data_IF_212809176156
#
_entry.id   IF_212809176156
#
_cell.length_a   1.000
_cell.length_b   1.000
_cell.length_c   1.000
_cell.angle_alpha   90.00
_cell.angle_beta   90.00
_cell.angle_gamma   90.00
#
_symmetry.space_group_name_H-M   'P 1'
#
loop_
_entity.id
_entity.type
_entity.pdbx_description
1 polymer ?
#
# COMPACT_ATOMS: atom_id res chain seq x y z
N UNK A 1 -3.18 -5.37 12.69
CA UNK A 1 -4.27 -4.70 13.55
C UNK A 1 -5.46 -3.51 12.29
N UNK A 2 -4.34 -3.13 11.13
CA UNK A 2 -5.54 -3.17 10.25
C UNK A 2 -6.51 -3.90 9.62
N UNK A 3 -5.88 -5.33 9.40
CA UNK A 3 -7.31 -5.94 8.74
C UNK A 3 -8.39 -5.83 9.71
N UNK A 4 -8.13 -5.45 11.25
CA UNK A 4 -10.03 -5.28 12.05
C UNK A 4 -10.37 -3.93 11.28
N UNK A 5 -9.70 -3.36 11.51
CA UNK A 5 -9.79 -1.56 11.02
C UNK A 5 -10.78 -1.89 9.69
N UNK A 6 -10.56 -2.72 8.82
CA UNK A 6 -11.00 -2.36 7.47
C UNK A 6 -11.92 -3.43 7.51
N UNK A 7 -12.56 -3.91 8.09
CA UNK A 7 -13.45 -4.98 8.44
C UNK A 7 -14.83 -4.18 8.73
N UNK A 8 -14.26 -3.22 9.77
CA UNK A 8 -15.23 -1.90 10.23
C UNK A 8 -15.53 -0.68 9.11
N UNK A 9 -14.85 -0.23 8.41
CA UNK A 9 -13.97 0.86 7.54
C UNK A 9 -14.65 0.61 6.11
N UNK A 10 -14.66 -0.97 5.51
CA UNK A 10 -14.84 -1.49 4.57
C UNK A 10 -14.66 -0.56 3.45
N UNK A 11 -13.46 -0.15 2.96
CA UNK A 11 -12.84 0.64 1.70
C UNK A 11 -12.77 0.27 0.61
N UNK A 12 -13.85 0.95 -0.40
CA UNK A 12 -13.67 0.96 -2.07
C UNK A 12 -12.55 1.19 -2.22
N UNK A 13 -11.60 2.10 -2.00
CA UNK A 13 -10.33 2.92 -2.20
C UNK A 13 -9.32 2.72 -1.22
N UNK A 14 -8.21 2.39 -1.09
CA UNK A 14 -7.35 2.91 0.04
C UNK A 14 -5.47 3.16 -0.80
N UNK A 15 -4.97 3.73 -0.16
CA UNK A 15 -3.83 4.48 0.08
C UNK A 15 -2.89 4.21 0.53
N UNK A 16 -1.49 3.55 0.71
CA UNK A 16 -0.40 3.55 1.22
C UNK A 16 0.59 4.81 0.81
N UNK A 17 1.53 5.93 1.90
CA UNK A 17 1.72 7.29 1.04
C UNK A 17 3.06 6.65 1.99
N UNK A 18 3.60 6.03 2.70
CA UNK A 18 4.66 5.81 2.90
C UNK A 18 4.93 4.41 3.78
N UNK A 19 6.13 4.04 3.88
CA UNK A 19 6.41 2.59 4.51
C UNK A 19 7.66 3.06 5.30
N UNK A 20 7.43 3.76 6.66
CA UNK A 20 8.61 4.62 7.52
C UNK A 20 8.72 3.29 8.16
N UNK A 21 9.56 4.06 9.39
CA UNK A 21 9.83 2.89 10.80
C UNK A 21 9.17 3.47 11.95
N UNK A 22 7.81 4.60 12.10
CA UNK A 22 6.68 4.65 13.01
C UNK A 22 6.59 3.06 13.37
N UNK A 23 6.69 2.53 14.74
CA UNK A 23 6.21 0.98 15.54
C UNK A 23 7.57 0.00 15.25
N UNK A 24 8.74 0.34 14.43
CA UNK A 24 9.69 -0.37 14.13
C UNK A 24 10.32 -1.54 16.07
N UNK A 25 9.66 -0.85 16.85
CA UNK A 25 10.13 -1.33 18.25
C UNK A 25 9.04 -2.38 18.41
N UNK A 26 8.15 -2.16 17.82
CA UNK A 26 6.99 -3.09 18.09
C UNK A 26 7.01 -4.32 16.72
N UNK A 27 7.26 -4.15 15.61
CA UNK A 27 7.34 -4.95 14.07
C UNK A 27 8.28 -5.79 14.04
N UNK A 28 9.69 -5.05 14.62
CA UNK A 28 11.06 -5.28 14.26
C UNK A 28 11.84 -5.43 13.06
N UNK A 29 10.87 -5.05 11.56
CA UNK A 29 11.42 -4.65 10.71
C UNK A 29 10.51 -3.78 9.81
N UNK A 30 11.12 -3.52 8.47
CA UNK A 30 10.67 -2.45 7.47
C UNK A 30 9.38 -3.39 6.86
N UNK A 31 9.91 -4.67 6.64
CA UNK A 31 8.98 -5.18 5.94
C UNK A 31 7.77 -6.05 6.75
N UNK A 32 8.04 -6.32 8.11
CA UNK A 32 7.00 -6.42 8.59
C UNK A 32 5.73 -5.42 9.03
N UNK A 33 6.72 -4.23 8.48
CA UNK A 33 5.62 -2.96 8.48
C UNK A 33 5.25 -2.69 7.61
N UNK A 34 5.69 -3.48 6.36
CA UNK A 34 5.34 -3.15 5.07
C UNK A 34 3.60 -4.77 4.78
N UNK A 35 4.32 -5.49 5.44
CA UNK A 35 3.04 -6.74 5.63
C UNK A 35 1.87 -6.17 6.37
N UNK A 36 2.36 -5.65 7.69
CA UNK A 36 0.96 -4.58 8.74
C UNK A 36 0.30 -3.76 7.80
N UNK A 37 0.75 -2.63 7.40
CA UNK A 37 0.34 -1.81 6.23
C UNK A 37 -0.45 -2.56 4.64
N UNK A 38 -0.28 -3.92 4.51
CA UNK A 38 -0.74 -4.25 3.07
C UNK A 38 -1.98 -5.05 3.87
N UNK A 39 -1.96 -5.54 5.15
CA UNK A 39 -3.76 -5.81 5.47
C UNK A 39 -4.37 -4.76 5.07
N UNK A 40 -4.54 -3.25 4.62
CA UNK A 40 -5.22 -2.16 4.21
C UNK A 40 -6.10 -3.26 3.37
N UNK A 41 -5.59 -3.97 2.29
CA UNK A 41 -5.98 -4.15 1.18
C UNK A 41 -7.03 -5.87 0.92
N UNK A 42 -7.12 -6.71 2.79
CA UNK A 42 -7.92 -7.26 3.17
C UNK A 42 -9.58 -6.97 3.42
N UNK A 43 -9.95 -5.40 3.88
CA UNK A 43 -11.04 -4.98 3.21
C UNK A 43 -11.75 -4.43 2.06
N UNK A 44 -10.39 -4.10 0.93
CA UNK A 44 -11.07 -3.99 -0.38
C UNK A 44 -12.07 -5.16 -1.03
N UNK A 45 -12.93 -4.30 -1.68
CA UNK A 45 -14.03 -5.77 -2.53
C UNK A 45 -13.70 -5.69 -3.61
N UNK A 46 -13.95 -6.64 -4.52
CA UNK A 46 -13.29 -7.58 -5.97
C UNK A 46 -13.15 -6.19 -6.54
N UNK A 47 -12.22 -5.74 -7.00
CA UNK A 47 -12.10 -4.64 -8.71
C UNK A 47 -12.11 -3.47 -7.51
N UNK A 48 -11.65 -3.25 -6.20
CA UNK A 48 -11.05 -2.80 -4.95
C UNK A 48 -9.81 -1.88 -6.01
N UNK A 49 -9.84 -0.84 -5.21
CA UNK A 49 -8.26 0.21 -5.44
C UNK A 49 -7.23 0.30 -4.98
N UNK A 50 -6.47 0.18 -4.88
CA UNK A 50 -5.29 0.30 -4.29
C UNK A 50 -4.17 1.33 -4.60
N UNK A 51 -3.98 2.28 -3.97
CA UNK A 51 -2.93 3.56 -4.94
C UNK A 51 -1.57 3.04 -3.56
N UNK A 52 -0.34 3.29 -3.87
CA UNK A 52 0.42 3.10 -3.43
C UNK A 52 1.61 3.88 -3.86
N UNK A 53 2.67 4.25 -2.98
CA UNK A 53 4.12 4.68 -3.49
C UNK A 53 4.76 4.09 -4.08
N UNK A 54 5.05 4.09 -5.26
CA UNK A 54 5.68 3.01 -6.22
C UNK A 54 7.55 3.02 -6.36
N UNK A 55 7.67 4.03 -5.79
CA UNK A 55 9.05 4.30 -5.87
C UNK A 55 9.54 3.36 -4.56
N UNK A 56 8.77 2.59 -3.61
CA UNK A 56 9.29 2.05 -2.12
C UNK A 56 9.10 0.25 -3.19
N UNK A 57 10.56 0.19 -2.78
CA UNK A 57 10.89 -1.71 -2.94
C UNK A 57 9.82 -2.74 -2.30
N UNK A 58 9.91 -2.42 -1.16
CA UNK A 58 8.97 -3.33 -0.30
C UNK A 58 7.53 -3.40 -0.55
N UNK A 59 6.90 -2.47 -1.21
CA UNK A 59 5.72 -2.27 -1.66
C UNK A 59 5.42 -3.12 -3.24
N UNK A 60 6.27 -2.69 -4.08
CA UNK A 60 6.49 -2.91 -5.56
C UNK A 60 6.84 -4.40 -5.69
N UNK A 61 7.60 -5.38 -4.77
CA UNK A 61 7.71 -6.87 -4.33
C UNK A 61 6.90 -7.27 -3.83
N UNK A 62 5.65 -6.74 -3.41
CA UNK A 62 4.48 -7.23 -2.70
C UNK A 62 3.15 -7.43 -3.25
N UNK A 63 3.11 -6.05 -3.38
CA UNK A 63 1.80 -5.52 -4.27
C UNK A 63 1.23 -6.42 -5.86
N UNK A 64 2.38 -7.15 -6.29
CA UNK A 64 1.90 -7.79 -7.77
C UNK A 64 1.39 -8.98 -7.46
N UNK A 65 1.38 -9.77 -6.02
CA UNK A 65 1.07 -10.99 -5.92
C UNK A 65 -0.20 -10.85 -5.11
N UNK A 66 -0.97 -9.80 -5.03
CA UNK A 66 -2.01 -9.42 -4.26
C UNK A 66 -3.25 -9.36 -5.41
N UNK A 67 -3.85 -10.15 -5.45
CA UNK A 67 -4.91 -10.28 -7.13
C UNK A 67 -6.16 -9.95 -6.38
N UNK A 68 -7.46 -9.93 -7.29
CA UNK A 68 -8.78 -9.41 -7.10
C UNK A 68 -9.13 -7.67 -6.91
N UNK A 69 -7.92 -7.05 -6.77
CA UNK A 69 -8.04 -5.65 -6.69
C UNK A 69 -6.73 -4.63 -7.74
N UNK A 70 -7.67 -3.94 -8.00
CA UNK A 70 -7.05 -2.96 -9.01
C UNK A 70 -5.73 -2.03 -8.43
N UNK A 71 -4.56 -1.89 -9.06
CA UNK A 71 -3.52 -1.01 -8.36
C UNK A 71 -3.20 0.43 -9.21
N UNK A 72 -2.75 1.42 -8.72
CA UNK A 72 -2.23 2.79 -9.43
C UNK A 72 -1.38 2.68 -8.22
N UNK A 73 -0.15 3.52 -9.32
CA UNK A 73 0.96 3.94 -8.32
C UNK A 73 1.22 5.96 -8.43
N UNK A 74 1.53 5.87 -7.18
CA UNK A 74 2.57 7.08 -7.39
C UNK A 74 4.01 7.63 -7.17
N UNK A 75 4.70 8.38 -7.42
CA UNK A 75 5.83 8.28 -7.45
C UNK A 75 6.98 9.40 -7.80
N UNK A 76 8.11 9.47 -7.55
CA UNK A 76 9.26 10.73 -8.41
C UNK A 76 9.41 9.97 -10.19
N UNK A 77 9.27 8.12 -10.27
CA UNK A 77 9.90 7.94 -10.91
C UNK A 77 8.71 8.17 -12.20
N UNK A 78 9.55 8.15 -13.48
CA UNK A 78 8.20 8.07 -14.72
C UNK A 78 7.79 6.73 -15.35
N UNK A 79 7.84 5.68 -14.50
CA UNK A 79 7.19 4.29 -14.25
C UNK A 79 6.47 4.60 -13.11
N UNK A 80 5.91 5.39 -12.65
CA UNK A 80 4.34 5.38 -11.74
C UNK A 80 3.52 5.75 -12.74
N UNK A 81 2.03 5.51 -12.15
CA UNK A 81 1.15 6.14 -13.14
C UNK A 81 1.06 7.37 -13.12
N UNK A 82 1.22 8.01 -11.65
CA UNK A 82 1.34 9.50 -11.49
C UNK A 82 2.57 9.90 -10.92
N UNK A 83 3.44 10.83 -11.63
CA UNK A 83 4.62 11.41 -11.34
C UNK A 83 4.78 13.12 -11.68
N UNK A 84 5.57 13.70 -10.75
CA UNK A 84 5.88 14.95 -11.23
C UNK A 84 6.25 15.34 -12.75
N UNK A 85 5.42 16.25 -13.29
CA UNK A 85 5.93 16.41 -14.57
C UNK A 85 6.99 18.32 -14.94
N UNK A 86 7.25 18.92 -13.86
CA UNK A 86 7.53 20.15 -13.82
C UNK A 86 6.52 21.10 -13.24
N UNK A 87 6.95 22.32 -12.88
CA UNK A 87 5.35 23.05 -12.76
C UNK A 87 6.03 24.45 -13.63
#
# INVERSE_FOLDING_TARGET
EISFLTSIARPDVAIITNIGEAHIQNLGSREAIADAKLEITEGLPENGLLIYMGDEPLLQERVPNITGIRTKTFGKGHENDLYPVGW
#
